data_IF_590251895869
#
_entry.id   IF_590251895869
#
_cell.length_a   1.000
_cell.length_b   1.000
_cell.length_c   1.000
_cell.angle_alpha   90.00
_cell.angle_beta   90.00
_cell.angle_gamma   90.00
#
_symmetry.space_group_name_H-M   'P 1'
#
loop_
_entity.id
_entity.type
_entity.pdbx_description
1 polymer ?
#
# COMPACT_ATOMS: atom_id res chain seq x y z
N UNK A 1 19.25 -9.26 -6.55
CA UNK A 1 18.08 -10.02 -5.97
C UNK A 1 18.25 -11.51 -4.68
N UNK A 2 18.43 -11.07 -3.55
CA UNK A 2 18.45 -12.31 -2.74
C UNK A 2 17.49 -13.38 -2.93
N UNK A 3 17.38 -14.44 -3.13
CA UNK A 3 16.43 -15.73 -3.12
C UNK A 3 16.16 -16.03 -1.73
N UNK A 4 15.32 -15.28 -1.16
CA UNK A 4 14.51 -15.73 0.17
C UNK A 4 13.36 -15.88 0.47
N UNK A 5 12.41 -15.68 -0.34
CA UNK A 5 11.40 -15.64 -0.91
C UNK A 5 10.59 -16.88 -1.76
N UNK A 6 9.43 -17.15 -1.99
CA UNK A 6 9.20 -18.29 -2.42
C UNK A 6 7.57 -18.12 -2.59
N UNK A 7 7.05 -18.43 -3.66
CA UNK A 7 5.31 -18.20 -3.40
C UNK A 7 4.61 -18.57 -3.17
N UNK A 8 3.86 -17.78 -2.50
CA UNK A 8 3.03 -17.69 -1.14
C UNK A 8 3.44 -17.07 -0.08
N UNK A 9 4.36 -16.26 -0.16
CA UNK A 9 5.13 -15.46 1.26
C UNK A 9 4.59 -14.71 1.28
N UNK A 10 4.16 -13.76 2.60
CA UNK A 10 3.47 -12.65 2.78
C UNK A 10 3.85 -11.87 3.45
N UNK A 11 3.48 -10.36 3.38
CA UNK A 11 3.70 -9.32 4.13
C UNK A 11 2.74 -8.53 4.42
N UNK A 12 2.25 -8.40 5.77
CA UNK A 12 1.58 -7.86 6.29
C UNK A 12 1.80 -6.32 7.08
N UNK A 13 1.10 -5.05 6.53
CA UNK A 13 1.00 -4.05 6.79
C UNK A 13 -0.08 -3.28 7.37
N UNK A 14 0.08 -2.50 8.73
CA UNK A 14 -1.67 -2.28 9.45
C UNK A 14 -1.22 -0.62 8.99
N UNK A 15 -2.44 -0.02 8.79
CA UNK A 15 -2.59 1.60 8.72
C UNK A 15 -3.67 2.22 9.03
N UNK A 16 -3.79 2.67 10.01
CA UNK A 16 -4.81 3.71 10.80
C UNK A 16 -5.01 4.88 9.96
N UNK A 17 -6.37 4.86 8.77
CA UNK A 17 -6.94 5.83 8.28
C UNK A 17 -6.55 7.06 8.77
N UNK A 18 -5.76 7.86 8.50
CA UNK A 18 -5.52 9.46 8.84
C UNK A 18 -6.66 10.76 7.99
N UNK A 19 -6.56 11.88 8.70
CA UNK A 19 -6.95 12.89 8.08
C UNK A 19 -6.30 13.19 7.00
N UNK A 20 -5.42 12.73 6.29
CA UNK A 20 -4.21 13.07 5.29
C UNK A 20 -4.66 12.25 4.38
N UNK A 21 -5.61 11.02 4.47
CA UNK A 21 -5.46 9.96 3.67
C UNK A 21 -6.79 10.03 2.81
N UNK A 22 -7.86 11.05 3.08
CA UNK A 22 -9.20 11.22 2.55
C UNK A 22 -9.14 11.56 1.29
N UNK A 23 -10.12 11.25 0.13
CA UNK A 23 -10.14 11.81 -0.94
C UNK A 23 -9.81 13.41 -1.27
N UNK A 24 -9.06 13.89 -1.16
CA UNK A 24 -8.81 15.38 -1.12
C UNK A 24 -8.32 15.88 -2.54
N UNK A 25 -8.44 16.62 -3.46
CA UNK A 25 -8.35 17.09 -4.61
C UNK A 25 -8.16 18.92 -4.78
N UNK A 26 -6.73 19.02 -5.02
CA UNK A 26 -7.00 21.03 -5.22
C UNK A 26 -7.07 21.38 -3.91
N UNK A 27 -7.18 20.76 -2.47
CA UNK A 27 -7.64 21.66 -1.49
C UNK A 27 -9.03 21.42 -0.84
N UNK A 28 -9.73 20.30 -1.96
CA UNK A 28 -11.22 20.46 -1.79
C UNK A 28 -11.17 18.69 -0.97
N UNK A 29 -11.73 18.68 0.05
CA UNK A 29 -12.19 17.52 0.08
C UNK A 29 -13.61 17.14 -0.17
N UNK A 30 -13.28 15.67 -1.21
CA UNK A 30 -14.81 14.99 -2.24
C UNK A 30 -15.59 14.45 -1.06
N UNK A 31 -14.91 13.25 -1.09
CA UNK A 31 -15.23 12.25 0.27
C UNK A 31 -14.34 12.07 1.61
N UNK A 32 -15.32 12.17 2.77
CA UNK A 32 -14.27 12.05 3.63
C UNK A 32 -14.07 10.09 4.49
N UNK A 33 -13.29 10.14 3.66
CA UNK A 33 -13.21 8.15 3.48
C UNK A 33 -11.52 8.47 2.29
N UNK A 34 -11.06 6.96 3.24
CA UNK A 34 -9.82 6.58 3.06
C UNK A 34 -9.88 6.37 1.11
N UNK A 35 -9.36 7.47 0.22
CA UNK A 35 -8.99 7.76 -0.93
C UNK A 35 -8.31 6.48 -1.65
N UNK A 36 -8.63 6.33 -3.17
CA UNK A 36 -8.07 5.35 -3.59
C UNK A 36 -7.04 5.41 -3.98
N UNK A 37 -6.13 6.66 -3.85
CA UNK A 37 -4.88 7.25 -4.35
C UNK A 37 -4.14 6.27 -2.97
N UNK A 38 -4.70 6.79 -1.77
CA UNK A 38 -4.08 6.58 -0.33
C UNK A 38 -3.95 5.44 0.07
N UNK A 39 -4.95 4.18 -0.40
CA UNK A 39 -5.16 2.99 -0.53
C UNK A 39 -4.07 2.53 -1.42
N UNK A 40 -3.97 2.60 -2.77
CA UNK A 40 -2.54 2.00 -3.41
C UNK A 40 -1.40 2.34 -3.27
N UNK A 41 -0.86 3.71 -2.45
CA UNK A 41 0.07 4.03 -1.79
C UNK A 41 0.60 3.06 -0.72
N UNK A 42 -0.62 2.81 -0.10
CA UNK A 42 0.14 1.68 1.20
C UNK A 42 0.07 0.37 0.35
N UNK A 43 -0.48 -0.15 -0.45
CA UNK A 43 -0.81 -1.45 -1.65
C UNK A 43 0.86 -1.44 -1.83
N UNK A 44 1.17 -0.38 -2.58
CA UNK A 44 2.86 -0.37 -3.12
C UNK A 44 3.26 -0.44 -1.90
N UNK A 45 3.49 -0.15 -0.72
CA UNK A 45 4.15 0.37 0.28
C UNK A 45 4.22 -1.27 0.86
N UNK A 46 3.58 -1.90 0.81
CA UNK A 46 3.23 -3.06 1.34
C UNK A 46 4.12 -4.62 0.96
N UNK A 47 3.64 -4.22 -0.79
CA UNK A 47 4.47 -4.86 -1.47
C UNK A 47 6.18 -4.40 -1.68
N UNK A 48 6.41 -3.41 -1.44
CA UNK A 48 8.07 -2.72 -1.56
C UNK A 48 8.78 -3.96 -0.14
N UNK A 49 7.73 -3.88 1.22
CA UNK A 49 8.60 -4.93 1.82
C UNK A 49 9.08 -6.03 1.67
N UNK A 50 8.78 -6.62 0.89
CA UNK A 50 9.24 -7.92 0.25
C UNK A 50 10.68 -7.30 -0.66
N UNK A 51 10.64 -6.65 -1.84
CA UNK A 51 11.71 -5.62 -2.22
C UNK A 51 13.22 -5.04 -1.38
N UNK A 52 12.33 -5.08 -0.35
CA UNK A 52 13.63 -4.13 1.15
C UNK A 52 14.85 -5.40 1.67
N UNK A 53 13.83 -6.73 1.81
CA UNK A 53 14.51 -7.17 2.04
C UNK A 53 15.66 -8.39 1.22
N UNK A 54 14.98 -8.45 -0.03
CA UNK A 54 15.54 -8.91 -1.71
C UNK A 54 16.23 -8.45 -1.95
N UNK A 55 16.09 -7.03 -2.09
CA UNK A 55 17.36 -6.55 -3.02
C UNK A 55 18.92 -6.08 -1.90
N UNK A 56 19.32 -6.26 -3.04
CA UNK A 56 21.20 -6.01 -2.70
C UNK A 56 21.26 -4.81 -2.63
N UNK A 57 22.56 -4.17 -1.78
CA UNK A 57 22.86 -2.96 -1.46
C UNK A 57 22.97 -1.71 -2.53
N UNK A 58 23.39 -2.06 -3.71
CA UNK A 58 23.49 -1.39 -4.53
C UNK A 58 22.07 -1.98 -5.55
N UNK A 59 21.13 -2.36 -5.05
CA UNK A 59 20.26 -2.36 -5.98
C UNK A 59 18.86 -1.77 -4.89
N UNK A 60 17.83 -1.44 -6.66
CA UNK A 60 16.36 -1.08 -6.01
C UNK A 60 15.75 -1.65 -6.76
N UNK A 61 14.22 -0.92 -6.60
CA UNK A 61 13.46 -1.62 -7.46
C UNK A 61 12.40 -0.43 -7.42
N UNK A 62 11.63 -0.63 -8.45
CA UNK A 62 10.26 0.72 -9.14
C UNK A 62 8.92 -0.35 -9.10
N UNK A 63 8.09 0.55 -8.68
CA UNK A 63 6.81 -0.01 -8.98
C UNK A 63 6.35 0.43 -10.88
N UNK A 64 5.91 -0.70 -11.22
CA UNK A 64 5.61 -0.38 -12.74
C UNK A 64 4.04 -0.29 -13.03
N UNK A 65 3.74 -0.93 -12.15
CA UNK A 65 2.01 -1.36 -12.90
C UNK A 65 1.43 -1.68 -11.14
N UNK A 66 0.10 -0.75 -10.73
CA UNK A 66 -0.34 -1.38 -9.82
C UNK A 66 -2.03 -1.10 -10.73
N UNK A 67 -2.79 -1.99 -9.59
CA UNK A 67 -4.12 -2.00 -10.25
C UNK A 67 -4.91 -2.42 -9.12
N UNK A 68 -6.04 -1.70 -8.60
CA UNK A 68 -6.63 -1.49 -7.46
C UNK A 68 -7.87 -1.26 -7.81
N UNK A 69 -8.82 -2.00 -7.17
CA UNK A 69 -10.62 -1.85 -7.08
C UNK A 69 -10.70 -2.03 -5.45
N UNK A 70 -11.60 -0.91 -5.60
CA UNK A 70 -11.83 -0.01 -4.51
C UNK A 70 -13.18 -0.93 -3.82
N UNK A 71 -13.48 -1.73 -3.09
CA UNK A 71 -14.72 -2.29 -3.35
C UNK A 71 -15.70 -1.61 -1.98
N UNK A 72 -15.43 -1.25 -1.13
CA UNK A 72 -15.47 -0.91 0.14
C UNK A 72 -14.85 0.29 0.95
N UNK A 73 -15.80 1.72 1.61
CA UNK A 73 -14.66 2.89 1.81
C UNK A 73 -14.65 1.99 3.28
N UNK A 74 -13.64 3.00 3.87
CA UNK A 74 -12.51 2.88 5.20
C UNK A 74 -12.44 4.15 6.18
N UNK A 75 -13.67 4.33 6.90
CA UNK A 75 -13.59 5.97 7.80
C UNK A 75 -12.29 6.72 8.37
N UNK A 76 -11.73 7.89 8.56
CA UNK A 76 -11.22 8.01 9.41
C UNK A 76 -10.63 7.26 10.90
N UNK A 77 -9.52 6.78 11.68
CA UNK A 77 -9.41 5.94 12.42
C UNK A 77 -9.89 4.70 12.56
N UNK A 78 -10.24 3.84 11.51
CA UNK A 78 -10.32 2.76 11.28
C UNK A 78 -8.86 2.38 10.44
N UNK A 79 -9.13 0.85 10.96
CA UNK A 79 -7.82 0.13 10.75
C UNK A 79 -7.67 -0.75 9.72
N UNK A 80 -6.86 -0.06 8.92
CA UNK A 80 -6.95 -1.25 7.12
C UNK A 80 -5.67 -2.28 7.40
N UNK A 81 -5.84 -3.64 6.80
CA UNK A 81 -4.93 -4.80 7.12
C UNK A 81 -4.55 -4.39 5.86
N UNK A 82 -3.33 -4.83 5.11
CA UNK A 82 -2.60 -4.91 3.90
C UNK A 82 -1.87 -6.31 4.15
N UNK A 83 -1.87 -7.27 2.86
CA UNK A 83 -1.70 -8.36 2.84
C UNK A 83 -0.89 -8.82 1.21
N UNK A 84 0.54 -8.68 1.31
CA UNK A 84 1.00 -8.63 0.03
C UNK A 84 1.29 -10.16 -0.25
N UNK A 85 0.80 -11.18 -0.97
CA UNK A 85 1.81 -12.26 -1.47
C UNK A 85 2.45 -11.95 -2.99
N UNK A 86 3.71 -12.77 -2.41
CA UNK A 86 4.45 -13.06 -3.70
C UNK A 86 4.39 -14.08 -4.56
#
# INVERSE_FOLDING_TARGET
>A
MKQIFKYGDTKEYYRVVAKGDVAKFNGVVVHPYYATFALTRDAEWTSRLFVLDMKEIEEEGIGTYVNIQHKAPAKIGDEVRFIATL
#
